data_IF_544018074257
#
_entry.id   IF_544018074257
#
_cell.length_a   1.000
_cell.length_b   1.000
_cell.length_c   1.000
_cell.angle_alpha   90.00
_cell.angle_beta   90.00
_cell.angle_gamma   90.00
#
_symmetry.space_group_name_H-M   'P 1'
#
loop_
_entity.id
_entity.type
_entity.pdbx_description
1 polymer ?
#
# COMPACT_ATOMS: atom_id res chain seq x y z
N UNK A 1 -9.52 0.81 -6.90
CA UNK A 1 -8.83 1.41 -6.42
C UNK A 1 -7.68 0.90 -5.23
N UNK A 2 -6.61 -0.09 -5.11
CA UNK A 2 -5.74 -0.27 -4.25
C UNK A 2 -4.99 0.92 -3.76
N UNK A 3 -5.51 0.79 -1.84
CA UNK A 3 -4.76 1.99 -1.46
C UNK A 3 -3.10 1.88 -1.25
N UNK A 4 -2.68 0.72 -1.30
CA UNK A 4 -1.44 0.81 -1.57
C UNK A 4 -0.54 1.05 -3.03
N UNK A 5 -1.25 1.30 -4.04
CA UNK A 5 -1.05 2.17 -4.93
C UNK A 5 -1.27 3.40 -4.87
N UNK A 6 -2.57 3.94 -4.39
CA UNK A 6 -2.48 4.88 -4.33
C UNK A 6 -1.56 5.68 -3.39
N UNK A 7 -0.60 5.03 -2.03
CA UNK A 7 0.23 5.55 -1.41
C UNK A 7 1.32 5.81 -2.18
N UNK A 8 1.89 4.42 -2.79
CA UNK A 8 2.70 4.58 -3.68
C UNK A 8 2.86 5.65 -5.10
N UNK A 9 1.82 6.29 -5.45
CA UNK A 9 1.60 6.86 -6.52
C UNK A 9 1.67 8.73 -5.67
N UNK A 10 1.46 8.92 -4.50
CA UNK A 10 1.40 10.15 -4.02
C UNK A 10 2.74 10.11 -3.14
N UNK A 11 3.22 9.28 -3.02
CA UNK A 11 4.59 9.09 -1.89
C UNK A 11 4.40 9.78 -0.06
N UNK A 12 2.32 9.36 0.09
CA UNK A 12 2.04 9.77 1.51
C UNK A 12 1.90 8.62 2.42
N UNK A 13 2.12 8.99 3.70
CA UNK A 13 2.41 7.80 4.38
C UNK A 13 1.48 6.81 4.74
N UNK A 14 1.13 5.92 5.37
CA UNK A 14 0.28 4.86 5.63
C UNK A 14 -0.56 5.03 6.42
N UNK A 15 -0.88 5.89 6.96
CA UNK A 15 -1.18 6.61 8.21
C UNK A 15 -2.44 7.30 7.90
N UNK A 16 -2.14 7.81 6.46
CA UNK A 16 -2.88 9.33 5.62
C UNK A 16 -3.46 8.72 4.79
N UNK A 17 -3.63 7.07 4.50
CA UNK A 17 -4.36 6.67 3.60
C UNK A 17 -6.00 6.55 3.67
N UNK A 18 -6.46 6.76 2.87
CA UNK A 18 -8.39 7.15 2.73
C UNK A 18 -8.78 5.69 3.96
N UNK A 19 -10.01 5.59 4.82
CA UNK A 19 -10.29 4.76 5.50
C UNK A 19 -10.97 3.81 4.93
N UNK A 20 -11.44 3.98 3.70
CA UNK A 20 -12.33 3.57 2.18
C UNK A 20 -11.36 2.23 1.91
N UNK A 21 -9.94 2.44 2.19
CA UNK A 21 -9.28 1.25 1.81
C UNK A 21 -8.91 0.28 2.60
N UNK A 22 -9.55 0.22 3.76
CA UNK A 22 -9.29 -0.24 5.27
C UNK A 22 -8.18 0.11 6.09
N UNK A 23 -7.85 -0.73 7.32
CA UNK A 23 -6.69 -0.63 8.21
C UNK A 23 -5.58 -0.55 7.66
N UNK A 24 -4.56 0.79 7.50
CA UNK A 24 -3.25 0.66 7.79
C UNK A 24 -2.14 -0.29 7.58
N UNK A 25 -2.68 -1.31 8.66
CA UNK A 25 -2.07 -2.77 8.81
C UNK A 25 -2.46 -3.72 7.75
N UNK A 26 -3.26 -3.33 7.14
CA UNK A 26 -3.93 -4.24 5.83
C UNK A 26 -3.02 -3.97 4.50
N UNK A 27 -2.84 -2.86 4.44
CA UNK A 27 -2.27 -1.84 3.18
C UNK A 27 -0.74 -2.47 3.06
N UNK A 28 -0.38 -2.22 4.64
CA UNK A 28 1.13 -2.48 4.75
C UNK A 28 1.40 -4.28 4.73
N UNK A 29 0.24 -5.02 5.11
CA UNK A 29 0.76 -6.54 5.09
C UNK A 29 0.50 -6.39 3.48
N UNK A 30 -0.16 -6.14 2.65
CA UNK A 30 -0.66 -6.60 1.23
C UNK A 30 1.13 -5.79 0.35
N UNK A 31 1.34 -4.64 0.96
CA UNK A 31 2.52 -4.01 -0.21
C UNK A 31 3.65 -4.99 0.58
N UNK A 32 4.07 -5.88 1.38
CA UNK A 32 4.90 -6.54 2.07
C UNK A 32 5.12 -8.00 1.28
N UNK A 33 4.01 -8.26 0.87
CA UNK A 33 3.50 -9.59 0.17
C UNK A 33 3.88 -9.03 -1.37
N UNK A 34 3.41 -8.02 -2.03
CA UNK A 34 3.46 -7.20 -3.23
C UNK A 34 5.14 -7.33 -3.68
N UNK A 35 5.79 -7.03 -2.49
CA UNK A 35 7.29 -6.23 -2.18
C UNK A 35 8.25 -7.78 -2.33
N UNK A 36 7.74 -8.90 -1.65
CA UNK A 36 8.01 -10.12 -1.50
C UNK A 36 7.71 -11.24 -2.79
N UNK A 37 7.11 -10.99 -3.72
CA UNK A 37 7.04 -10.80 -5.09
C UNK A 37 7.48 -10.74 -6.20
N UNK A 38 8.25 -9.45 -5.46
CA UNK A 38 9.04 -8.73 -6.85
C UNK A 38 8.00 -7.49 -7.39
N UNK A 39 6.99 -7.54 -6.73
CA UNK A 39 5.88 -6.46 -8.01
C UNK A 39 6.34 -5.12 -8.22
N UNK A 40 7.33 -4.99 -7.30
CA UNK A 40 8.03 -3.53 -7.16
C UNK A 40 9.44 -3.18 -7.47
N UNK A 41 10.07 -4.40 -7.77
CA UNK A 41 11.58 -4.50 -8.31
C UNK A 41 12.09 -4.28 -9.63
N UNK A 42 11.13 -3.75 -10.47
CA UNK A 42 11.57 -3.19 -11.70
C UNK A 42 12.35 -1.87 -12.03
#
# INVERSE_FOLDING_TARGET
MSGVIFINRNGLRWRDAPKEYGPHKTLYNRWKRWSDKGIFAR
#
